data_IF_268309943860
#
_entry.id   IF_268309943860
#
_cell.length_a   1.000
_cell.length_b   1.000
_cell.length_c   1.000
_cell.angle_alpha   90.00
_cell.angle_beta   90.00
_cell.angle_gamma   90.00
#
_symmetry.space_group_name_H-M   'P 1'
#
loop_
_entity.id
_entity.type
_entity.pdbx_description
1 polymer ?
#
# COMPACT_ATOMS: atom_id res chain seq x y z
N UNK A 1 16.60 5.89 38.79
CA UNK A 1 16.03 4.37 38.75
C UNK A 1 17.29 3.96 39.82
N UNK A 2 16.50 3.32 41.10
CA UNK A 2 17.64 2.69 41.74
C UNK A 2 18.09 1.89 41.65
N UNK A 3 19.06 1.20 42.71
CA UNK A 3 20.42 0.24 42.23
C UNK A 3 19.55 -0.85 42.19
N UNK A 4 18.51 -1.02 43.63
CA UNK A 4 17.50 -2.26 43.96
C UNK A 4 16.99 -2.40 42.72
N UNK A 5 16.15 -0.94 42.14
CA UNK A 5 15.21 -1.45 40.73
C UNK A 5 16.07 -1.91 39.64
N UNK A 6 16.97 -1.63 39.44
CA UNK A 6 18.17 -2.27 38.39
C UNK A 6 18.71 -3.55 38.74
N UNK A 7 19.01 -4.21 39.76
CA UNK A 7 19.15 -5.24 40.47
C UNK A 7 18.12 -6.27 40.34
N UNK A 8 16.68 -5.97 40.46
CA UNK A 8 15.70 -6.69 40.78
C UNK A 8 15.05 -7.13 39.14
N UNK A 9 15.44 -5.46 38.08
CA UNK A 9 15.21 -6.30 36.70
C UNK A 9 16.23 -7.15 36.11
N UNK A 10 17.70 -6.93 36.72
CA UNK A 10 18.71 -8.10 36.38
C UNK A 10 18.25 -9.11 36.59
N UNK A 11 17.64 -9.67 37.75
CA UNK A 11 17.78 -10.64 38.29
C UNK A 11 16.22 -11.38 37.47
N UNK A 12 15.23 -10.87 37.35
CA UNK A 12 14.48 -10.94 36.09
C UNK A 12 14.54 -11.41 35.11
N UNK A 13 15.62 -10.91 34.34
CA UNK A 13 16.14 -10.76 33.17
C UNK A 13 17.08 -12.02 32.87
N UNK A 14 17.39 -12.45 34.07
CA UNK A 14 19.03 -13.25 34.58
C UNK A 14 18.20 -14.72 34.82
N UNK A 15 17.41 -14.31 35.36
CA UNK A 15 16.87 -16.32 35.72
C UNK A 15 16.08 -17.36 34.13
N UNK A 16 16.95 -18.42 34.35
CA UNK A 16 16.10 -18.99 33.60
C UNK A 16 14.90 -19.51 33.96
N UNK A 17 14.20 -19.33 33.07
CA UNK A 17 12.56 -19.51 32.84
C UNK A 17 12.50 -20.97 33.17
N UNK A 18 11.01 -21.65 33.71
CA UNK A 18 10.59 -22.66 34.04
C UNK A 18 9.75 -23.17 32.76
N UNK A 19 9.55 -24.68 32.63
CA UNK A 19 9.39 -24.79 31.57
C UNK A 19 7.70 -24.20 31.16
N UNK A 20 7.02 -24.24 32.54
CA UNK A 20 5.70 -23.87 32.32
C UNK A 20 5.60 -22.31 32.36
N UNK A 21 6.39 -21.38 32.50
CA UNK A 21 6.74 -19.73 31.72
C UNK A 21 7.36 -19.83 30.59
N UNK A 22 7.97 -20.87 30.21
CA UNK A 22 8.27 -20.92 28.88
C UNK A 22 7.58 -20.72 28.12
N UNK A 23 6.29 -21.99 28.34
CA UNK A 23 5.29 -22.32 27.95
C UNK A 23 3.83 -21.24 27.94
N UNK A 24 3.89 -20.35 29.02
CA UNK A 24 3.24 -19.01 29.35
C UNK A 24 3.69 -18.44 27.98
N UNK A 25 4.92 -17.73 27.66
CA UNK A 25 5.20 -16.90 26.76
C UNK A 25 5.35 -17.68 25.44
N UNK A 26 5.18 -19.07 24.94
CA UNK A 26 4.95 -19.18 23.85
C UNK A 26 3.52 -19.18 23.71
N UNK A 27 2.67 -19.24 24.15
CA UNK A 27 1.36 -19.36 24.35
C UNK A 27 0.58 -17.60 24.15
N UNK A 28 1.52 -17.00 24.41
CA UNK A 28 1.25 -15.33 24.66
C UNK A 28 1.35 -14.95 22.96
N UNK A 29 2.97 -15.45 22.45
CA UNK A 29 3.05 -15.31 21.71
C UNK A 29 2.64 -15.72 20.19
N UNK A 30 2.13 -16.69 20.79
CA UNK A 30 1.08 -17.38 19.83
C UNK A 30 -0.19 -16.56 19.63
N UNK A 31 -0.41 -15.73 20.42
CA UNK A 31 -1.99 -15.31 20.34
C UNK A 31 -2.20 -14.28 19.41
N UNK A 32 -3.40 -14.02 19.28
CA UNK A 32 -3.72 -13.10 17.56
C UNK A 32 -3.03 -11.20 18.43
N UNK A 33 -3.52 -11.35 19.40
CA UNK A 33 -3.18 -9.71 19.44
C UNK A 33 -1.65 -9.75 19.43
N UNK A 34 -0.74 -10.65 19.97
CA UNK A 34 0.74 -10.82 20.17
C UNK A 34 1.59 -10.60 18.49
N UNK A 35 0.23 -11.73 18.00
CA UNK A 35 1.16 -11.57 16.13
C UNK A 35 0.43 -10.94 15.44
N UNK A 36 -0.57 -9.85 15.45
CA UNK A 36 -1.53 -8.60 14.86
C UNK A 36 -0.24 -7.62 15.61
N UNK A 37 0.40 -7.21 16.64
CA UNK A 37 1.22 -6.43 16.92
C UNK A 37 2.75 -6.67 16.23
N UNK A 38 2.85 -7.80 16.08
CA UNK A 38 5.02 -8.18 15.52
C UNK A 38 4.27 -8.07 13.96
N UNK A 39 3.12 -7.97 13.54
CA UNK A 39 2.80 -8.21 11.95
C UNK A 39 3.01 -6.80 11.42
N UNK A 40 2.08 -5.79 11.94
CA UNK A 40 2.48 -4.79 12.18
C UNK A 40 3.78 -4.15 12.36
N UNK A 41 4.45 -4.53 12.98
CA UNK A 41 6.16 -3.95 12.73
C UNK A 41 6.43 -4.75 12.01
N UNK A 42 6.86 -5.89 11.21
CA UNK A 42 6.75 -6.61 10.35
C UNK A 42 6.79 -5.82 9.34
N UNK A 43 5.22 -5.17 8.68
CA UNK A 43 5.03 -4.15 7.58
C UNK A 43 5.67 -2.90 7.54
N UNK A 44 5.78 -2.59 8.60
CA UNK A 44 6.56 -1.24 8.59
C UNK A 44 7.96 -1.67 8.64
N UNK A 45 8.81 -2.40 9.10
CA UNK A 45 9.72 -3.35 8.49
C UNK A 45 10.01 -3.01 6.99
N UNK A 46 9.30 -4.07 6.49
CA UNK A 46 9.00 -4.20 4.90
C UNK A 46 8.96 -3.09 4.03
N UNK A 47 8.05 -2.52 4.66
CA UNK A 47 7.80 -0.91 3.57
C UNK A 47 9.14 0.04 3.73
N UNK A 48 9.88 -0.16 4.99
CA UNK A 48 10.96 0.41 4.98
C UNK A 48 12.40 -0.28 3.96
N UNK A 49 12.49 -1.33 3.99
CA UNK A 49 13.07 -2.36 3.29
C UNK A 49 12.84 -2.05 1.78
N UNK A 50 11.78 -2.16 1.44
CA UNK A 50 11.38 -1.69 -0.38
C UNK A 50 12.02 -0.17 -0.10
N UNK A 51 11.28 0.64 0.54
CA UNK A 51 11.70 1.50 -0.14
C UNK A 51 13.07 2.29 -0.34
N UNK A 52 13.96 1.86 0.71
CA UNK A 52 15.52 1.56 0.89
C UNK A 52 15.89 0.88 -0.73
N UNK A 53 15.13 -0.11 -1.21
CA UNK A 53 15.77 -1.13 -2.43
C UNK A 53 15.65 0.17 -3.69
N UNK A 54 13.93 0.93 -3.85
CA UNK A 54 13.71 1.94 -4.47
C UNK A 54 14.55 3.36 -4.71
N UNK A 55 14.86 3.74 -3.57
CA UNK A 55 15.73 4.60 -3.25
C UNK A 55 17.46 4.33 -3.98
N UNK A 56 17.79 3.06 -3.90
CA UNK A 56 18.95 2.54 -4.49
C UNK A 56 18.78 2.34 -6.22
N UNK A 57 17.35 2.24 -6.79
CA UNK A 57 17.20 2.30 -8.08
C UNK A 57 17.19 3.50 -7.98
N UNK A 58 16.31 4.84 -7.79
CA UNK A 58 16.23 6.02 -8.05
C UNK A 58 17.79 6.52 -8.06
N UNK A 59 18.99 6.55 -7.37
CA UNK A 59 20.29 6.93 -6.94
C UNK A 59 21.11 6.22 -8.43
N UNK A 60 20.52 5.24 -8.82
CA UNK A 60 21.53 4.55 -9.91
C UNK A 60 20.87 4.82 -10.84
N UNK A 61 21.65 5.90 -12.04
CA UNK A 61 21.47 6.92 -13.25
C UNK A 61 21.36 5.18 -14.45
N UNK A 62 21.20 4.30 -14.18
CA UNK A 62 21.14 3.15 -14.90
C UNK A 62 19.64 3.28 -15.03
N UNK A 63 18.67 3.09 -13.81
CA UNK A 63 17.27 3.23 -14.32
C UNK A 63 16.41 4.60 -14.26
N UNK A 64 15.70 4.68 -15.37
CA UNK A 64 14.55 5.65 -15.74
C UNK A 64 13.91 5.50 -14.28
N UNK A 65 13.18 6.57 -14.17
CA UNK A 65 12.10 6.58 -12.92
C UNK A 65 10.65 6.31 -13.49
N UNK A 66 10.33 6.41 -14.52
CA UNK A 66 9.50 5.69 -15.18
C UNK A 66 9.20 4.25 -15.19
N UNK A 67 10.51 3.64 -15.66
CA UNK A 67 10.46 2.28 -15.71
C UNK A 67 10.49 1.67 -13.86
N UNK A 68 10.74 2.70 -13.47
CA UNK A 68 10.65 1.99 -11.53
C UNK A 68 8.75 2.06 -11.17
N UNK A 69 7.93 3.75 -11.83
CA UNK A 69 7.09 3.57 -11.34
C UNK A 69 5.97 2.72 -11.86
N UNK A 70 6.44 1.95 -13.38
CA UNK A 70 5.55 0.70 -13.83
C UNK A 70 6.27 -0.34 -13.22
N UNK A 71 6.83 -0.66 -13.05
CA UNK A 71 7.70 -1.66 -12.23
C UNK A 71 6.20 -1.88 -10.78
N UNK A 72 6.69 -0.74 -9.33
CA UNK A 72 5.87 -0.73 -8.64
C UNK A 72 4.09 -0.92 -8.71
N UNK A 73 3.83 -0.19 -10.14
CA UNK A 73 2.56 -0.27 -10.56
C UNK A 73 1.83 -2.14 -10.70
N UNK A 74 3.10 -2.44 -11.54
CA UNK A 74 2.84 -4.08 -11.84
C UNK A 74 2.69 -4.91 -10.37
N UNK A 75 3.59 -4.32 -9.66
CA UNK A 75 3.67 -5.61 -8.37
C UNK A 75 2.62 -5.53 -7.71
N UNK A 76 2.23 -3.74 -7.40
CA UNK A 76 0.49 -3.65 -6.97
C UNK A 76 -1.03 -3.96 -7.55
N UNK A 77 -0.32 -4.11 -9.31
CA UNK A 77 -1.80 -4.66 -9.43
C UNK A 77 -1.73 -6.52 -9.26
N UNK A 78 -0.84 -7.00 -9.08
CA UNK A 78 -0.53 -8.39 -8.99
C UNK A 78 -0.59 -8.83 -7.37
N UNK A 79 -0.64 -8.01 -6.57
CA UNK A 79 -0.89 -7.99 -5.28
C UNK A 79 -2.75 -8.03 -5.25
N UNK A 80 -3.53 -6.75 -6.14
CA UNK A 80 -4.71 -7.31 -5.75
C UNK A 80 -5.24 -8.06 -6.61
N UNK A 81 -4.58 -8.93 -7.65
CA UNK A 81 -5.07 -10.39 -8.12
C UNK A 81 -5.00 -11.42 -6.71
N UNK A 82 -3.99 -11.05 -6.00
CA UNK A 82 -3.75 -12.44 -5.37
C UNK A 82 -4.72 -12.29 -3.82
N UNK A 83 -5.35 -11.23 -3.94
CA UNK A 83 -6.43 -11.00 -3.00
C UNK A 83 -7.94 -10.93 -3.71
N UNK A 84 -8.06 -10.51 -5.11
CA UNK A 84 -8.95 -10.24 -5.49
C UNK A 84 -9.34 -11.14 -7.31
N UNK A 85 -9.13 -12.57 -6.99
CA UNK A 85 -9.11 -13.15 -8.28
C UNK A 85 -9.63 -12.74 -9.15
N UNK A 86 -10.91 -12.08 -8.96
CA UNK A 86 -11.69 -11.24 -10.50
C UNK A 86 -11.07 -10.59 -10.76
N UNK A 87 -10.51 -9.64 -10.23
CA UNK A 87 -8.71 -8.82 -10.96
C UNK A 87 -8.28 -9.70 -11.79
N UNK A 88 -8.55 -10.41 -13.06
CA UNK A 88 -8.05 -10.98 -14.02
C UNK A 88 -6.61 -10.55 -14.68
N UNK A 89 -5.71 -11.56 -15.39
CA UNK A 89 -5.30 -10.86 -16.47
C UNK A 89 -5.25 -9.77 -17.54
N UNK A 90 -6.88 -9.86 -17.68
CA UNK A 90 -7.53 -8.88 -18.64
C UNK A 90 -7.41 -7.46 -17.71
N UNK A 91 -7.61 -7.38 -16.61
CA UNK A 91 -7.58 -6.27 -16.07
C UNK A 91 -6.57 -5.83 -15.98
N UNK A 92 -5.72 -6.78 -15.80
CA UNK A 92 -4.01 -6.41 -15.16
C UNK A 92 -3.31 -5.78 -16.50
N UNK A 93 -3.41 -6.20 -17.91
CA UNK A 93 -3.21 -5.90 -18.72
C UNK A 93 -3.94 -4.36 -19.22
N UNK A 94 -5.14 -4.06 -18.84
CA UNK A 94 -5.75 -2.83 -19.04
C UNK A 94 -4.91 -1.82 -18.51
N UNK A 95 -5.08 -1.61 -17.37
CA UNK A 95 -4.36 -1.06 -16.10
C UNK A 95 -2.83 -0.72 -15.99
N UNK A 96 -2.63 -1.96 -16.72
CA UNK A 96 -0.49 -1.39 -16.61
C UNK A 96 -0.70 -1.01 -18.06
N UNK A 97 -1.55 -0.72 -19.22
CA UNK A 97 -1.30 0.19 -20.22
C UNK A 97 -1.54 1.75 -19.61
N UNK A 98 -2.02 1.76 -18.72
CA UNK A 98 -2.40 3.53 -17.95
C UNK A 98 -1.85 3.92 -16.61
N UNK A 99 -0.81 3.29 -16.40
CA UNK A 99 0.02 3.25 -15.03
C UNK A 99 -0.27 4.93 -14.41
N UNK A 100 -0.23 6.24 -15.38
CA UNK A 100 -0.14 7.39 -14.36
C UNK A 100 -1.93 7.44 -14.29
N UNK A 101 -2.68 6.98 -14.82
CA UNK A 101 -4.45 7.20 -14.42
C UNK A 101 -4.41 6.60 -13.52
N UNK A 102 -4.06 4.73 -13.47
CA UNK A 102 -3.88 4.28 -12.11
C UNK A 102 -3.80 5.02 -10.94
N UNK A 103 -2.76 5.29 -10.62
CA UNK A 103 -2.13 6.12 -9.84
C UNK A 103 -3.03 7.71 -9.50
N UNK A 104 -3.32 7.98 -10.52
CA UNK A 104 -4.28 9.32 -10.11
C UNK A 104 -5.44 9.01 -9.69
N UNK A 105 -6.35 7.85 -10.02
CA UNK A 105 -7.38 7.11 -9.50
C UNK A 105 -7.21 6.76 -7.93
N UNK A 106 -6.03 6.15 -7.27
CA UNK A 106 -5.87 5.77 -6.53
C UNK A 106 -5.22 7.29 -5.34
N UNK A 107 -4.05 7.84 -5.70
CA UNK A 107 -4.50 9.33 -4.73
C UNK A 107 -6.18 9.74 -4.98
N UNK A 108 -6.56 10.47 -5.60
CA UNK A 108 -8.10 10.87 -5.79
C UNK A 108 -9.17 10.02 -4.81
N UNK A 109 -8.73 8.52 -5.09
CA UNK A 109 -9.89 7.81 -4.16
C UNK A 109 -9.59 8.14 -2.53
N UNK A 110 -8.15 7.81 -2.32
CA UNK A 110 -7.54 8.23 -1.30
C UNK A 110 -7.70 9.84 -0.15
N UNK A 111 -7.52 10.81 -1.13
CA UNK A 111 -8.02 12.30 -1.09
C UNK A 111 -9.35 12.87 -0.97
N UNK A 112 -10.52 12.19 -1.71
CA UNK A 112 -11.68 11.94 -1.49
C UNK A 112 -11.84 11.42 0.05
N UNK A 113 -11.53 10.51 0.72
CA UNK A 113 -11.46 9.65 2.00
C UNK A 113 -11.24 10.80 2.99
N UNK A 114 -10.54 11.40 2.75
CA UNK A 114 -9.80 12.50 3.73
C UNK A 114 -10.74 13.67 3.68
N UNK A 115 -11.46 13.80 2.64
CA UNK A 115 -12.37 15.52 2.46
C UNK A 115 -13.87 15.04 3.11
N UNK A 116 -14.33 13.75 2.75
CA UNK A 116 -15.38 13.08 3.62
C UNK A 116 -15.50 13.16 5.09
N UNK A 117 -14.34 13.05 5.47
CA UNK A 117 -13.48 12.75 7.03
C UNK A 117 -12.63 14.18 7.65
N UNK A 118 -13.22 15.09 6.86
CA UNK A 118 -12.17 16.56 7.16
C UNK A 118 -12.62 16.95 8.79
N UNK A 119 -13.20 17.00 9.67
CA UNK A 119 -13.71 17.15 10.80
C UNK A 119 -12.50 16.21 11.90
N UNK A 120 -12.40 15.38 11.36
CA UNK A 120 -10.58 14.00 11.95
C UNK A 120 -9.79 14.60 11.60
N UNK A 121 -9.42 15.14 10.69
CA UNK A 121 -8.23 15.27 9.82
C UNK A 121 -7.12 16.25 10.99
N UNK A 122 -6.16 15.49 11.04
CA UNK A 122 -5.21 16.19 12.35
C UNK A 122 -4.36 16.82 11.25
N UNK A 123 -3.69 18.34 11.94
CA UNK A 123 -3.19 19.23 11.07
C UNK A 123 -1.79 19.00 10.84
N UNK A 124 -0.98 18.39 12.19
CA UNK A 124 0.60 18.44 12.63
C UNK A 124 0.71 17.14 11.87
N UNK A 125 1.67 16.86 10.73
CA UNK A 125 2.03 15.78 10.95
C UNK A 125 3.97 15.59 11.21
N UNK A 126 4.54 14.28 11.59
CA UNK A 126 5.83 14.24 12.24
C UNK A 126 6.89 14.37 11.38
N UNK A 127 7.87 14.93 11.94
CA UNK A 127 9.08 15.39 11.03
C UNK A 127 9.54 14.47 10.39
N UNK A 128 9.62 13.51 10.95
CA UNK A 128 10.14 12.22 9.89
C UNK A 128 10.10 11.87 8.91
N UNK A 129 8.39 12.33 8.13
CA UNK A 129 7.84 12.44 7.47
C UNK A 129 8.69 13.25 6.24
N UNK A 130 9.00 15.04 6.51
CA UNK A 130 9.47 15.19 5.96
C UNK A 130 11.12 14.84 5.89
N UNK A 131 11.45 14.31 6.87
CA UNK A 131 12.83 13.51 7.08
C UNK A 131 13.20 12.72 5.58
N UNK A 132 12.06 11.45 5.67
CA UNK A 132 11.66 10.49 4.69
C UNK A 132 11.60 11.21 3.70
N UNK A 133 10.83 12.36 3.24
CA UNK A 133 10.70 13.08 1.49
C UNK A 133 12.00 13.36 1.55
N UNK A 134 12.96 14.37 2.00
CA UNK A 134 14.40 14.83 1.42
C UNK A 134 15.12 13.76 1.48
N UNK A 135 15.15 12.71 1.60
CA UNK A 135 15.81 11.97 1.15
C UNK A 135 15.49 10.80 -0.28
N UNK A 136 14.13 11.34 -0.51
CA UNK A 136 13.86 10.90 -2.05
C UNK A 136 13.67 12.13 -2.96
N UNK A 137 13.39 12.89 -2.67
CA UNK A 137 13.88 14.39 -3.29
C UNK A 137 15.28 14.46 -4.41
N UNK A 138 16.27 13.80 -3.32
CA UNK A 138 17.81 13.67 -4.10
C UNK A 138 17.60 13.24 -5.10
N UNK A 139 16.65 12.40 -5.09
CA UNK A 139 16.59 11.50 -6.80
C UNK A 139 15.36 11.66 -7.37
N UNK A 140 14.52 12.22 -7.05
CA UNK A 140 13.58 12.04 -7.88
C UNK A 140 13.88 12.73 -9.12
N UNK A 141 13.07 12.89 -10.38
CA UNK A 141 13.09 13.85 -11.42
C UNK A 141 12.71 15.36 -11.31
N UNK A 142 12.73 16.16 -11.40
CA UNK A 142 13.43 17.22 -11.76
C UNK A 142 11.58 18.08 -12.43
N UNK A 143 11.48 17.30 -13.15
CA UNK A 143 10.36 17.66 -14.51
C UNK A 143 8.86 16.80 -13.79
N UNK A 144 8.03 16.66 -13.60
CA UNK A 144 6.99 16.03 -13.29
C UNK A 144 6.51 14.90 -14.25
N UNK A 145 7.15 13.71 -14.24
CA UNK A 145 6.63 12.55 -14.62
C UNK A 145 5.46 13.19 -15.99
N UNK A 146 5.87 12.68 -17.11
CA UNK A 146 4.74 13.08 -18.44
C UNK A 146 4.52 11.29 -18.96
N UNK A 147 3.14 10.87 -18.36
CA UNK A 147 3.26 9.74 -18.90
C UNK A 147 2.80 9.49 -20.89
N UNK A 148 2.99 11.11 -21.44
CA UNK A 148 3.17 10.45 -22.95
C UNK A 148 4.58 10.06 -23.44
N UNK A 149 5.49 10.34 -22.56
CA UNK A 149 6.71 10.08 -22.56
C UNK A 149 7.11 8.31 -22.86
N UNK A 150 6.50 7.81 -23.93
CA UNK A 150 6.47 6.22 -23.44
C UNK A 150 7.33 5.55 -23.73
N UNK A 151 8.41 6.62 -24.62
CA UNK A 151 9.37 6.15 -25.09
C UNK A 151 11.01 5.80 -24.27
N UNK A 152 10.75 6.36 -22.78
CA UNK A 152 11.70 6.35 -21.81
C UNK A 152 11.75 5.26 -20.76
N UNK A 153 10.40 4.58 -21.06
CA UNK A 153 10.18 3.10 -20.69
C UNK A 153 10.82 2.23 -21.15
N UNK A 154 11.70 1.23 -20.01
CA UNK A 154 12.46 0.59 -21.15
C UNK A 154 12.22 -0.92 -20.23
N UNK A 155 11.20 -2.29 -21.05
CA UNK A 155 10.40 -2.65 -20.55
C UNK A 155 11.73 -4.07 -20.02
N UNK A 156 12.97 -3.73 -20.40
CA UNK A 156 14.25 -4.58 -19.34
C UNK A 156 14.22 -4.47 -18.17
N UNK A 157 14.06 -2.58 -17.88
CA UNK A 157 14.28 -2.47 -16.54
C UNK A 157 13.39 -2.53 -16.09
N UNK A 158 12.01 -2.65 -16.00
CA UNK A 158 10.83 -2.81 -15.74
C UNK A 158 11.07 -4.15 -14.93
N UNK A 159 11.34 -5.37 -16.18
CA UNK A 159 11.41 -6.75 -15.56
C UNK A 159 12.67 -7.08 -14.65
N UNK A 160 13.61 -6.00 -14.50
CA UNK A 160 14.48 -6.14 -13.83
C UNK A 160 14.32 -5.70 -12.36
N UNK A 161 13.60 -4.44 -12.16
CA UNK A 161 13.14 -3.79 -10.88
C UNK A 161 11.98 -4.27 -10.56
N UNK A 162 10.87 -5.18 -11.21
CA UNK A 162 9.95 -6.00 -10.58
C UNK A 162 10.53 -7.30 -10.26
N UNK A 163 11.36 -7.90 -11.06
CA UNK A 163 11.93 -9.31 -10.52
C UNK A 163 12.86 -8.95 -8.92
N UNK A 164 13.58 -7.76 -8.45
CA UNK A 164 14.40 -7.33 -7.93
C UNK A 164 13.62 -7.25 -6.31
N UNK A 165 12.50 -6.76 -6.73
CA UNK A 165 11.45 -5.83 -5.78
C UNK A 165 10.26 -7.42 -5.08
N UNK A 166 10.09 -8.10 -6.04
CA UNK A 166 9.51 -9.25 -5.56
C UNK A 166 9.95 -10.70 -5.25
N UNK A 167 11.19 -10.29 -5.23
CA UNK A 167 12.45 -11.86 -4.81
C UNK A 167 12.42 -10.99 -3.03
N UNK A 168 12.39 -9.65 -2.86
CA UNK A 168 12.50 -9.28 -1.62
C UNK A 168 11.31 -9.08 -1.09
N UNK A 169 9.94 -8.86 -1.69
CA UNK A 169 9.23 -9.45 -0.75
C UNK A 169 8.69 -10.82 -0.55
N UNK A 170 8.91 -11.75 -1.52
CA UNK A 170 9.59 -13.20 -1.04
C UNK A 170 9.68 -13.46 0.45
N UNK A 171 11.23 -13.05 0.19
CA UNK A 171 12.32 -13.00 1.35
C UNK A 171 11.03 -12.81 2.83
N UNK A 172 10.49 -11.51 2.56
CA UNK A 172 9.94 -10.95 4.05
C UNK A 172 8.93 -11.60 4.32
N UNK A 173 7.74 -12.29 3.28
CA UNK A 173 6.82 -12.58 3.47
C UNK A 173 7.33 -14.37 3.85
N UNK A 174 8.50 -15.11 3.63
CA UNK A 174 9.12 -16.21 4.30
C UNK A 174 9.52 -16.11 5.39
N UNK A 175 9.61 -15.21 6.32
CA UNK A 175 10.34 -14.89 7.66
C UNK A 175 9.87 -15.92 8.50
N UNK A 176 10.38 -16.46 9.26
CA UNK A 176 10.10 -17.49 10.34
C UNK A 176 8.70 -16.77 11.61
N UNK A 177 8.28 -17.70 11.93
CA UNK A 177 7.51 -17.17 13.40
C UNK A 177 6.65 -15.98 12.80
N UNK A 178 6.55 -15.33 11.63
CA UNK A 178 5.96 -14.52 11.44
C UNK A 178 4.48 -15.05 10.12
N UNK A 179 3.74 -14.44 11.00
CA UNK A 179 2.31 -14.93 9.89
C UNK A 179 1.88 -13.18 9.16
N UNK A 180 2.64 -13.37 8.58
CA UNK A 180 1.75 -12.39 6.68
C UNK A 180 0.66 -12.39 6.51
N UNK A 181 0.22 -11.51 6.05
CA UNK A 181 -1.24 -11.66 5.35
C UNK A 181 -1.19 -11.06 4.21
N UNK A 182 -1.87 -11.24 2.99
CA UNK A 182 -1.46 -10.98 1.65
C UNK A 182 -2.00 -9.26 1.62
N UNK A 183 -2.88 -9.13 2.41
CA UNK A 183 -3.46 -7.33 2.36
C UNK A 183 -2.41 -6.55 3.28
N UNK A 184 -1.63 -7.29 3.87
CA UNK A 184 -0.29 -6.29 4.64
C UNK A 184 0.69 -5.92 3.16
N UNK A 185 1.07 -6.63 2.31
CA UNK A 185 1.44 -6.49 1.09
C UNK A 185 1.19 -5.30 -0.22
N UNK A 186 -0.52 -5.58 -0.24
CA UNK A 186 -1.08 -4.67 -0.92
C UNK A 186 -0.90 -3.54 0.14
N UNK A 187 -1.19 -3.22 1.08
CA UNK A 187 -1.25 -1.68 1.38
C UNK A 187 0.00 -1.39 1.66
N UNK A 188 1.38 -2.36 1.90
CA UNK A 188 3.07 -1.32 1.39
C UNK A 188 3.51 -0.86 0.09
N UNK A 189 2.65 -1.89 -0.79
CA UNK A 189 2.54 -1.48 -2.33
C UNK A 189 1.62 -0.70 -2.81
N UNK A 190 0.67 -0.01 -2.09
CA UNK A 190 -0.24 0.91 -2.31
C UNK A 190 0.53 2.21 -1.40
N UNK A 191 1.21 2.15 -0.16
CA UNK A 191 2.32 3.15 0.44
C UNK A 191 3.08 4.07 -0.90
N UNK A 192 3.93 2.41 -1.21
CA UNK A 192 5.03 2.94 -1.82
C UNK A 192 4.56 3.68 -3.58
N UNK A 193 3.39 3.21 -3.94
CA UNK A 193 2.87 3.39 -5.56
C UNK A 193 2.40 5.12 -5.26
N UNK A 194 1.82 5.24 -3.79
CA UNK A 194 1.14 6.61 -3.54
C UNK A 194 2.76 7.53 -3.28
N UNK A 195 3.60 7.11 -2.75
CA UNK A 195 4.73 8.32 -2.50
C UNK A 195 5.43 8.21 -3.60
N UNK A 196 5.52 7.72 -4.50
CA UNK A 196 5.97 8.05 -6.11
C UNK A 196 5.30 8.77 -6.73
N UNK A 197 3.91 8.87 -6.48
CA UNK A 197 3.02 9.60 -7.26
C UNK A 197 2.49 11.16 -6.51
N UNK A 198 2.40 11.10 -5.35
CA UNK A 198 2.64 12.20 -4.70
C UNK A 198 4.35 13.42 -4.89
N UNK A 199 5.01 12.51 -4.71
CA UNK A 199 6.54 12.86 -5.17
C UNK A 199 6.77 13.68 -5.97
N UNK A 200 6.92 12.63 -7.33
CA UNK A 200 7.23 12.91 -8.77
C UNK A 200 6.23 13.29 -9.35
N UNK A 201 4.99 12.65 -9.57
CA UNK A 201 4.00 13.03 -10.38
C UNK A 201 3.10 14.07 -10.33
N UNK A 202 2.75 14.57 -9.36
CA UNK A 202 1.89 15.68 -8.39
C UNK A 202 2.48 16.62 -8.37
N UNK A 203 3.90 16.67 -7.59
CA UNK A 203 4.98 17.17 -6.89
C UNK A 203 3.99 18.04 -5.55
N UNK A 204 3.54 17.64 -4.80
CA UNK A 204 2.50 17.57 -3.37
C UNK A 204 2.74 16.40 -2.28
N UNK A 205 3.65 17.16 -1.85
CA UNK A 205 4.60 15.53 -0.32
C UNK A 205 3.72 16.22 0.78
N UNK A 206 3.15 17.55 0.87
CA UNK A 206 2.22 17.08 2.19
C UNK A 206 0.78 16.86 2.12
N UNK A 207 0.43 16.26 0.87
CA UNK A 207 -0.77 15.49 0.77
C UNK A 207 -0.71 14.10 1.39
N UNK A 208 0.53 13.56 0.71
CA UNK A 208 1.18 12.20 1.26
C UNK A 208 1.02 12.47 2.94
N UNK A 209 1.33 12.97 3.77
CA UNK A 209 1.78 13.19 4.64
C UNK A 209 0.51 13.64 5.55
N UNK A 210 -0.78 14.37 5.03
CA UNK A 210 -1.97 13.94 5.35
C UNK A 210 -2.59 12.49 5.42
N UNK A 211 -2.41 12.38 4.37
CA UNK A 211 -2.75 10.76 3.63
C UNK A 211 -2.12 9.52 4.66
N UNK A 212 -0.78 9.56 4.98
CA UNK A 212 -0.26 8.46 5.37
C UNK A 212 -1.03 9.14 7.64
N UNK A 213 -0.73 9.45 7.89
CA UNK A 213 -1.51 9.98 9.26
C UNK A 213 -2.68 9.85 9.56
N UNK A 214 -3.70 9.92 8.70
CA UNK A 214 -4.89 9.51 8.40
C UNK A 214 -5.10 7.61 7.57
N UNK A 215 -3.94 6.77 7.09
CA UNK A 215 -3.75 5.96 6.55
C UNK A 215 -5.12 5.18 6.77
N UNK A 216 -5.26 4.77 8.18
CA UNK A 216 -6.28 3.59 8.55
C UNK A 216 -7.89 4.02 7.93
N UNK A 217 -8.03 5.24 7.46
CA UNK A 217 -9.37 6.17 6.77
C UNK A 217 -9.89 5.23 5.25
N UNK A 218 -8.21 5.56 4.60
CA UNK A 218 -8.23 4.97 3.34
C UNK A 218 -7.98 3.69 3.16
N UNK A 219 -7.40 2.88 3.88
CA UNK A 219 -6.87 1.61 4.12
C UNK A 219 -8.37 0.86 4.12
N UNK A 220 -9.30 1.27 4.88
CA UNK A 220 -10.84 0.79 5.38
C UNK A 220 -11.25 0.75 3.34
N UNK A 221 -11.06 1.48 2.62
CA UNK A 221 -12.34 2.26 1.36
C UNK A 221 -11.31 1.40 0.26
N UNK A 222 -9.67 1.41 0.29
CA UNK A 222 -9.30 0.37 -0.58
C UNK A 222 -9.81 -0.62 -0.80
N UNK A 223 -10.62 -1.54 -0.81
CA UNK A 223 -11.45 -2.97 -1.02
C UNK A 223 -12.82 -1.86 -2.28
N UNK A 224 -13.05 -1.12 -1.71
CA UNK A 224 -14.36 -0.46 -2.87
C UNK A 224 -13.67 -0.12 -3.99
N UNK A 225 -12.38 0.69 -4.12
CA UNK A 225 -11.52 0.91 -5.07
C UNK A 225 -11.17 0.12 -5.98
N UNK A 226 -10.96 -1.16 -5.41
CA UNK A 226 -10.52 -2.22 -6.30
C UNK A 226 -11.65 -2.69 -7.15
N UNK A 227 -12.69 -2.98 -6.25
CA UNK A 227 -13.82 -3.77 -6.57
C UNK A 227 -14.47 -2.56 -8.35
N UNK A 228 -14.81 -1.16 -7.72
CA UNK A 228 -14.86 -0.22 -8.48
C UNK A 228 -14.23 -0.53 -10.15
N UNK A 229 -12.81 -0.69 -9.59
CA UNK A 229 -11.87 -0.93 -11.16
C UNK A 229 -12.16 -2.26 -11.96
N UNK A 230 -12.67 -3.08 -11.29
CA UNK A 230 -13.00 -4.33 -11.86
C UNK A 230 -14.42 -4.08 -12.90
N UNK A 231 -14.96 -3.53 -11.94
CA UNK A 231 -16.71 -3.41 -12.86
C UNK A 231 -16.37 -1.99 -13.74
N UNK A 232 -15.57 -0.99 -13.69
CA UNK A 232 -15.61 -0.28 -14.92
C UNK A 232 -14.04 -0.40 -16.24
N UNK A 233 -14.05 -1.76 -15.78
CA UNK A 233 -12.76 -2.54 -16.72
C UNK A 233 -13.68 -1.63 -18.00
N UNK A 234 -12.46 -1.43 -19.38
CA UNK A 234 -12.90 -0.62 -20.47
C UNK A 234 -13.64 0.68 -20.43
N UNK A 235 -13.65 1.18 -19.09
CA UNK A 235 -14.36 2.62 -18.72
C UNK A 235 -13.44 3.51 -17.72
N UNK A 236 -12.10 3.33 -17.86
CA UNK A 236 -11.38 3.47 -16.83
C UNK A 236 -11.17 4.84 -16.07
N UNK A 237 -12.04 5.81 -17.13
CA UNK A 237 -11.70 7.38 -17.22
C UNK A 237 -12.96 7.75 -16.56
N UNK A 238 -13.58 7.21 -16.27
CA UNK A 238 -15.29 7.07 -15.92
C UNK A 238 -14.55 7.40 -14.21
N UNK A 239 -13.20 6.62 -13.72
CA UNK A 239 -13.34 6.96 -12.34
C UNK A 239 -12.58 8.51 -12.18
N UNK A 240 -12.24 9.33 -13.06
CA UNK A 240 -11.30 10.69 -13.24
C UNK A 240 -13.03 11.27 -12.51
N UNK A 241 -11.92 12.67 -11.65
CA UNK A 241 -13.12 13.49 -11.39
C UNK A 241 -14.06 14.65 -12.34
N UNK A 242 -13.02 14.88 -13.36
CA UNK A 242 -14.22 15.62 -14.44
C UNK A 242 -14.91 14.69 -15.34
N UNK A 243 -15.31 13.16 -14.75
CA UNK A 243 -16.31 12.40 -15.53
C UNK A 243 -17.84 12.30 -14.30
N UNK A 244 -17.02 12.44 -13.03
CA UNK A 244 -18.19 12.74 -12.31
C UNK A 244 -19.52 12.16 -12.58
N UNK A 245 -19.83 13.17 -13.23
CA UNK A 245 -21.45 13.33 -14.02
C UNK A 245 -21.80 11.73 -14.47
N UNK A 246 -21.16 11.31 -15.02
CA UNK A 246 -21.18 10.35 -16.15
C UNK A 246 -20.61 9.19 -15.51
N UNK A 247 -20.15 9.06 -14.12
CA UNK A 247 -19.94 8.05 -13.52
C UNK A 247 -21.38 7.98 -12.81
N UNK A 248 -21.80 8.75 -12.05
CA UNK A 248 -22.97 9.08 -11.43
C UNK A 248 -24.02 8.74 -12.01
N UNK A 249 -24.49 8.76 -13.12
CA UNK A 249 -25.21 8.42 -14.20
C UNK A 249 -25.15 7.16 -14.42
N UNK A 250 -24.08 6.68 -14.87
CA UNK A 250 -24.05 5.26 -14.78
C UNK A 250 -24.37 4.13 -13.76
N UNK A 251 -23.97 5.13 -12.16
CA UNK A 251 -24.23 4.28 -10.79
C UNK A 251 -25.43 4.08 -10.45
N UNK A 252 -26.40 5.38 -11.46
CA UNK A 252 -27.66 5.05 -11.32
C UNK A 252 -28.48 4.35 -11.91
N UNK A 253 -27.92 3.23 -13.03
CA UNK A 253 -28.09 2.18 -14.02
C UNK A 253 -28.50 1.32 -13.02
N UNK A 254 -29.56 0.50 -13.02
CA UNK A 254 -30.23 -0.25 -12.38
C UNK A 254 -29.48 -1.67 -12.71
N UNK A 255 -28.68 -2.05 -13.61
CA UNK A 255 -27.93 -3.25 -13.89
C UNK A 255 -26.86 -2.96 -13.25
N UNK A 256 -26.06 -1.88 -13.20
CA UNK A 256 -24.94 -1.57 -12.71
C UNK A 256 -25.05 -1.68 -10.90
N UNK A 257 -26.62 -1.12 -10.34
CA UNK A 257 -26.42 -1.39 -8.84
C UNK A 257 -26.48 -2.51 -9.26
N UNK A 258 -27.48 -3.84 -9.55
CA UNK A 258 -27.65 -5.27 -9.27
C UNK A 258 -26.38 -5.68 -9.34
N UNK A 259 -25.13 -5.68 -10.28
CA UNK A 259 -23.87 -6.04 -10.08
C UNK A 259 -23.18 -5.84 -9.23
N UNK A 260 -23.23 -4.27 -8.86
CA UNK A 260 -22.20 -4.27 -7.29
C UNK A 260 -22.61 -4.91 -6.22
N UNK A 261 -24.24 -4.58 -6.08
CA UNK A 261 -24.71 -5.13 -5.17
C UNK A 261 -25.05 -7.10 -4.74
N UNK A 262 -24.60 -7.37 -5.49
CA UNK A 262 -24.36 -8.71 -5.95
C UNK A 262 -22.64 -9.14 -5.56
N UNK A 263 -21.71 -8.65 -6.08
CA UNK A 263 -20.38 -8.33 -5.94
C UNK A 263 -20.05 -7.80 -4.22
N UNK A 264 -20.79 -7.04 -3.95
CA UNK A 264 -20.63 -6.50 -2.68
C UNK A 264 -20.89 -7.74 -1.59
N UNK A 265 -22.10 -7.99 -1.61
CA UNK A 265 -22.71 -9.37 -0.74
C UNK A 265 -21.71 -10.71 -1.03
N UNK A 266 -21.28 -11.11 -1.99
CA UNK A 266 -19.82 -11.75 -1.72
C UNK A 266 -18.77 -11.61 -1.00
N UNK A 267 -18.50 -10.03 -0.37
CA UNK A 267 -17.50 -9.82 -0.17
C UNK A 267 -17.54 -9.57 1.38
N UNK A 268 -18.91 -9.33 1.89
CA UNK A 268 -19.23 -9.19 3.70
C UNK A 268 -19.54 -10.16 4.04
N UNK A 269 -18.53 -11.34 4.74
CA UNK A 269 -18.94 -12.16 5.31
C UNK A 269 -20.53 -12.14 6.18
N UNK A 270 -21.34 -13.01 5.59
CA UNK A 270 -22.78 -12.98 5.85
C UNK A 270 -22.13 -12.64 7.89
N UNK A 271 -23.45 -11.71 8.36
CA UNK A 271 -23.17 -12.05 9.60
C UNK A 271 -23.78 -13.13 10.35
N UNK A 272 -22.58 -13.32 10.72
CA UNK A 272 -22.92 -14.93 11.43
C UNK A 272 -23.85 -13.83 12.73
N UNK A 273 -25.02 -14.42 13.02
CA UNK A 273 -26.29 -13.93 13.61
C UNK A 273 -25.71 -14.70 14.72
N UNK A 274 -25.52 -13.78 16.17
CA UNK A 274 -25.40 -14.67 17.47
C UNK A 274 -25.85 -15.99 17.61
#
# INVERSE_FOLDING_TARGET
MSTEQKDEILHFLTKPLSEDELKKYKDFMASENFQYMVRLYHAQTALNSLRQVLHFFLKNEKYAFESIFVAVINLWLQQVHLIEPSFDKTAIESWSRQPVLLSHILSQFALNTLQEHEALLESNYPPELEEMYEEWEEFLPVEAFDPRESDKISLSEVEEVSKILLNLQHELETTPDIKTERADYLEIWTQLLLQLHFFAVEDEAELYFMLIKNWALFSKTLPILVNLMILLQGYEELLLPDNQDKFNNLMQDPEVQQALLQRLQNIIPAKQDP
#
